data_IF_064675211104
#
_entry.id   IF_064675211104
#
_cell.length_a   1.000
_cell.length_b   1.000
_cell.length_c   1.000
_cell.angle_alpha   90.00
_cell.angle_beta   90.00
_cell.angle_gamma   90.00
#
_symmetry.space_group_name_H-M   'P 1'
#
loop_
_entity.id
_entity.type
_entity.pdbx_description
1 polymer ?
#
# COMPACT_ATOMS: atom_id res chain seq x y z
N UNK A 1 6.01 18.82 8.23
CA UNK A 1 5.77 18.77 6.65
C UNK A 1 5.15 17.59 6.23
N UNK A 2 3.50 17.48 5.65
CA UNK A 2 2.39 16.41 5.32
C UNK A 2 3.39 16.08 3.85
N UNK A 3 3.73 14.84 3.89
CA UNK A 3 4.57 14.43 2.51
C UNK A 3 3.11 12.53 1.98
N UNK A 4 2.88 13.59 0.87
CA UNK A 4 1.88 12.42 -0.20
C UNK A 4 2.36 11.39 -0.99
N UNK A 5 2.13 10.78 -1.21
CA UNK A 5 2.95 9.86 -2.02
C UNK A 5 3.53 10.66 -3.17
N UNK A 6 3.20 11.36 -3.86
CA UNK A 6 3.08 11.96 -5.05
C UNK A 6 4.75 13.26 -4.85
N UNK A 7 4.53 13.81 -3.55
CA UNK A 7 5.68 14.18 -3.13
C UNK A 7 6.89 13.66 -2.90
N UNK A 8 6.77 12.23 -2.30
CA UNK A 8 7.39 11.77 -2.12
C UNK A 8 8.57 11.08 -2.76
N UNK A 9 7.73 10.52 -4.31
CA UNK A 9 8.27 10.34 -5.89
C UNK A 9 8.61 11.86 -6.24
N UNK A 10 8.19 12.53 -5.83
CA UNK A 10 8.89 14.05 -6.78
C UNK A 10 10.61 13.82 -5.69
N UNK A 11 10.31 14.08 -4.37
CA UNK A 11 11.90 14.19 -3.53
C UNK A 11 12.65 12.93 -4.02
N UNK A 12 12.08 12.07 -4.56
CA UNK A 12 13.04 10.42 -5.26
C UNK A 12 13.60 10.73 -6.78
N UNK A 13 13.08 12.46 -7.10
CA UNK A 13 13.96 12.94 -8.58
C UNK A 13 12.99 11.97 -9.46
N UNK A 14 11.31 11.19 -9.56
CA UNK A 14 11.14 10.56 -10.61
C UNK A 14 9.59 11.15 -10.88
N UNK A 15 9.06 10.90 -11.77
CA UNK A 15 7.59 11.55 -12.53
C UNK A 15 6.57 10.89 -11.94
N UNK A 16 5.68 11.77 -11.75
CA UNK A 16 4.21 11.86 -10.93
C UNK A 16 4.03 10.19 -10.91
N UNK A 17 3.24 9.09 -9.86
CA UNK A 17 2.98 7.87 -10.26
C UNK A 17 1.29 7.99 -10.37
N UNK A 18 0.88 7.55 -11.24
CA UNK A 18 -0.32 7.41 -11.26
C UNK A 18 -1.15 6.03 -10.82
N UNK A 19 -2.37 6.54 -10.71
CA UNK A 19 -3.16 5.44 -9.94
C UNK A 19 -3.65 4.36 -11.21
N UNK A 20 -3.78 2.90 -11.07
CA UNK A 20 -4.12 2.19 -11.89
C UNK A 20 -5.88 2.14 -11.72
N UNK A 21 -6.49 1.87 -10.36
CA UNK A 21 -7.37 1.47 -10.48
C UNK A 21 -8.15 2.04 -9.08
N UNK A 22 -9.16 1.13 -8.72
CA UNK A 22 -10.05 1.03 -7.27
C UNK A 22 -8.76 0.26 -6.50
N UNK A 23 -9.39 -0.38 -5.53
CA UNK A 23 -9.19 -1.14 -4.23
C UNK A 23 -8.92 -2.12 -4.95
N UNK A 24 -7.09 -2.92 -4.62
CA UNK A 24 -6.23 -4.17 -5.00
C UNK A 24 -6.72 -5.04 -4.09
N UNK A 25 -7.79 -6.07 -4.34
CA UNK A 25 -8.19 -7.28 -3.58
C UNK A 25 -7.32 -8.11 -2.91
N UNK A 26 -6.93 -8.63 -2.22
CA UNK A 26 -6.34 -9.39 -1.46
C UNK A 26 -5.18 -10.49 -2.11
N UNK A 27 -6.13 -11.00 -2.94
CA UNK A 27 -5.37 -12.17 -3.61
C UNK A 27 -4.39 -11.59 -4.80
N UNK A 28 -4.78 -10.23 -5.46
CA UNK A 28 -4.41 -10.14 -5.94
C UNK A 28 -2.99 -9.34 -5.86
N UNK A 29 -2.86 -8.75 -4.41
CA UNK A 29 -1.48 -7.89 -3.82
C UNK A 29 -0.93 -9.12 -3.99
N UNK A 30 -1.35 -9.99 -2.87
CA UNK A 30 -0.40 -11.45 -2.95
C UNK A 30 0.08 -12.19 -4.06
N UNK A 31 -0.46 -12.15 -5.10
CA UNK A 31 -0.19 -12.44 -6.43
C UNK A 31 0.99 -11.08 -7.22
N UNK A 32 0.93 -9.74 -6.99
CA UNK A 32 1.86 -8.92 -6.91
C UNK A 32 3.01 -9.17 -6.19
N UNK A 33 2.95 -9.50 -4.65
CA UNK A 33 4.32 -9.53 -3.97
C UNK A 33 5.31 -10.90 -4.27
N UNK A 34 4.14 -11.92 -4.97
CA UNK A 34 5.24 -12.84 -5.72
C UNK A 34 5.73 -13.18 -6.87
N UNK A 35 5.02 -12.33 -7.66
CA UNK A 35 5.16 -12.73 -9.20
C UNK A 35 6.32 -11.44 -9.55
N UNK A 36 6.59 -10.61 -9.00
CA UNK A 36 7.09 -9.38 -9.75
C UNK A 36 8.81 -9.44 -8.71
N UNK A 37 9.77 -9.78 -10.03
CA UNK A 37 10.98 -10.14 -9.60
C UNK A 37 11.52 -9.54 -9.08
N UNK A 38 11.40 -7.54 -8.97
CA UNK A 38 11.97 -6.84 -8.67
C UNK A 38 11.43 -6.45 -7.71
N UNK A 39 10.35 -6.76 -7.43
CA UNK A 39 9.91 -6.66 -6.15
C UNK A 39 8.78 -5.30 -6.02
N UNK A 40 7.98 -5.16 -5.23
CA UNK A 40 7.20 -3.86 -4.93
C UNK A 40 7.20 -3.69 -3.56
N UNK A 41 7.53 -1.71 -3.65
CA UNK A 41 7.20 -1.16 -2.75
C UNK A 41 5.92 -1.10 -2.41
N UNK A 42 5.07 -1.34 -1.06
CA UNK A 42 4.13 -1.01 -0.05
C UNK A 42 4.35 0.60 0.43
N UNK A 43 3.21 1.14 0.57
CA UNK A 43 3.58 2.48 1.15
C UNK A 43 2.64 2.89 2.37
N UNK A 44 2.53 3.13 3.35
CA UNK A 44 1.73 2.78 4.25
C UNK A 44 0.94 4.30 4.43
N UNK A 45 0.13 5.15 4.28
CA UNK A 45 -0.87 5.71 4.33
C UNK A 45 -1.89 6.22 5.30
N UNK A 46 -1.98 7.86 6.11
CA UNK A 46 -3.33 7.45 6.52
C UNK A 46 -4.52 7.98 6.24
N UNK A 47 -5.82 8.08 6.09
CA UNK A 47 -7.39 8.20 5.72
C UNK A 47 -6.50 9.97 5.12
N UNK A 48 -6.22 10.20 5.27
CA UNK A 48 -5.85 11.70 4.55
C UNK A 48 -4.74 11.43 3.32
N UNK A 49 -4.75 10.27 3.05
CA UNK A 49 -3.43 9.24 2.24
C UNK A 49 -1.97 10.64 2.36
N UNK A 50 -1.59 10.70 3.61
CA UNK A 50 -0.02 11.33 3.93
C UNK A 50 0.66 9.86 4.31
N UNK A 51 2.07 9.79 4.04
CA UNK A 51 2.62 9.24 4.29
C UNK A 51 3.40 8.48 5.21
N UNK A 52 2.56 7.72 5.64
CA UNK A 52 3.27 7.16 7.58
C UNK A 52 4.29 6.70 7.27
N UNK A 53 4.75 5.71 6.42
CA UNK A 53 5.73 4.75 6.62
C UNK A 53 6.02 3.94 4.92
N UNK A 54 7.43 3.39 4.70
CA UNK A 54 7.66 2.92 3.52
C UNK A 54 8.33 1.49 3.45
N UNK A 55 7.57 0.37 3.20
CA UNK A 55 8.29 -0.76 3.33
C UNK A 55 8.93 -1.31 2.17
N UNK A 56 10.35 -1.27 2.43
CA UNK A 56 11.11 -1.65 0.91
C UNK A 56 10.82 -3.16 0.89
N UNK A 57 11.52 -3.10 -0.85
CA UNK A 57 10.52 -4.56 -1.42
C UNK A 57 10.65 -5.64 -0.92
N UNK A 58 12.22 -5.84 -0.30
CA UNK A 58 12.82 -6.94 0.42
C UNK A 58 11.95 -7.32 1.64
N UNK A 59 11.48 -6.50 2.34
CA UNK A 59 10.52 -6.70 3.86
C UNK A 59 9.15 -6.56 3.23
N UNK A 60 8.46 -6.38 1.96
CA UNK A 60 7.34 -6.25 1.79
C UNK A 60 6.34 -7.90 1.92
N UNK A 61 6.83 -9.02 1.25
CA UNK A 61 6.30 -9.77 1.40
C UNK A 61 6.61 -10.55 3.10
N UNK A 62 7.42 -10.26 3.92
CA UNK A 62 7.39 -10.53 5.50
C UNK A 62 6.10 -9.52 6.11
N UNK A 63 6.23 -8.41 5.46
CA UNK A 63 5.28 -7.53 5.90
C UNK A 63 3.72 -7.97 5.90
N UNK A 64 3.48 -7.94 4.43
CA UNK A 64 2.13 -8.31 4.21
C UNK A 64 1.72 -9.79 5.15
N UNK A 65 2.57 -10.81 5.18
CA UNK A 65 2.37 -12.02 5.75
C UNK A 65 1.97 -11.68 7.63
N UNK A 66 3.05 -10.97 8.06
CA UNK A 66 2.67 -10.78 9.44
C UNK A 66 1.71 -9.79 9.72
N UNK A 67 1.28 -8.69 8.79
CA UNK A 67 0.87 -7.50 9.34
C UNK A 67 -0.73 -7.27 7.89
N UNK A 68 -0.48 -7.37 7.08
CA UNK A 68 -1.68 -6.86 6.21
C UNK A 68 -2.75 -7.91 6.12
N UNK A 69 -1.70 -9.49 5.92
CA UNK A 69 -2.97 -10.24 5.46
C UNK A 69 -3.82 -10.49 6.20
N UNK A 70 -4.07 -10.10 8.29
CA UNK A 70 -4.96 -10.41 8.50
C UNK A 70 -5.97 -8.75 8.77
N UNK A 71 -5.58 -8.09 8.30
CA UNK A 71 -6.24 -6.61 8.04
C UNK A 71 -6.52 -6.05 7.10
N UNK A 72 -6.44 -6.74 5.79
CA UNK A 72 -6.49 -5.90 4.51
C UNK A 72 -8.17 -6.06 4.24
N UNK A 73 -8.65 -4.91 3.94
CA UNK A 73 -10.38 -4.50 3.71
C UNK A 73 -10.52 -5.58 2.49
N UNK A 74 -11.59 -5.85 2.06
CA UNK A 74 -12.30 -6.47 1.01
C UNK A 74 -13.24 -5.13 -0.24
N UNK A 75 -13.99 -4.90 1.16
CA UNK A 75 -14.62 -3.23 1.04
C UNK A 75 -14.20 -2.20 1.56
N UNK A 76 -15.41 -0.88 1.25
CA UNK A 76 -14.92 0.09 2.14
C UNK A 76 -15.71 0.54 3.45
N UNK A 77 -16.39 -0.76 3.87
CA UNK A 77 -16.91 -1.82 5.17
C UNK A 77 -15.80 -0.93 6.56
N UNK A 78 -15.57 0.17 6.74
CA UNK A 78 -14.59 0.11 7.78
C UNK A 78 -15.55 0.10 9.00
N UNK A 79 -15.43 -0.90 9.95
CA UNK A 79 -16.08 -1.00 11.68
C UNK A 79 -15.01 -1.58 12.21
N UNK A 80 -14.65 -0.51 12.92
CA UNK A 80 -13.19 -0.69 13.46
C UNK A 80 -12.96 -1.94 14.94
N UNK A 81 -14.19 -2.15 15.40
CA UNK A 81 -14.96 -3.49 16.35
C UNK A 81 -14.77 -4.43 15.49
N UNK A 82 -14.65 -4.77 14.15
CA UNK A 82 -14.30 -5.93 13.66
C UNK A 82 -13.15 -6.45 13.32
N UNK A 83 -12.59 -5.29 13.40
CA UNK A 83 -10.01 -5.59 12.83
C UNK A 83 -9.87 -5.39 13.93
N UNK A 84 -8.85 -6.69 13.84
CA UNK A 84 -7.43 -6.62 14.85
C UNK A 84 -6.84 -5.72 15.27
N UNK A 85 -6.44 -5.01 16.41
CA UNK A 85 -6.19 -4.09 16.75
C UNK A 85 -7.00 -2.50 16.93
N UNK A 86 -7.88 -3.20 16.63
CA UNK A 86 -8.96 -1.54 16.03
C UNK A 86 -8.29 -0.87 14.50
N UNK A 87 -7.73 -1.39 13.68
CA UNK A 87 -7.42 -1.09 12.18
C UNK A 87 -7.18 -1.81 11.20
N UNK A 88 -7.24 -1.18 9.67
CA UNK A 88 -7.37 -2.21 8.54
C UNK A 88 -6.75 -1.25 7.25
N UNK A 89 -6.20 -2.08 6.70
CA UNK A 89 -5.64 -1.50 5.54
C UNK A 89 -6.46 -1.62 4.04
N UNK A 90 -6.52 -0.54 3.10
CA UNK A 90 -7.41 -0.57 1.85
C UNK A 90 -5.92 -0.36 1.41
N UNK A 91 -5.83 -1.53 0.27
CA UNK A 91 -4.59 -1.43 -0.76
C UNK A 91 -5.35 -0.85 -1.68
N UNK A 92 -4.16 -0.38 -2.42
CA UNK A 92 -4.57 0.70 -3.65
C UNK A 92 -3.41 0.56 -4.71
N UNK A 93 -3.47 0.23 -5.77
CA UNK A 93 -2.63 -0.13 -6.33
C UNK A 93 -2.13 1.36 -7.72
N UNK A 94 -0.69 1.37 -7.88
CA UNK A 94 -0.27 2.24 -8.42
C UNK A 94 0.97 2.23 -9.46
N UNK A 95 0.46 3.05 -10.84
CA UNK A 95 1.68 3.00 -11.55
C UNK A 95 3.05 3.95 -10.79
N UNK A 96 3.90 3.31 -10.65
CA UNK A 96 5.12 4.36 -10.48
C UNK A 96 5.83 3.89 -11.85
N UNK A 97 6.55 5.14 -12.13
CA UNK A 97 7.70 5.70 -13.53
C UNK A 97 8.89 4.49 -12.94
N UNK A 98 8.82 3.86 -11.29
CA UNK A 98 10.14 2.78 -11.07
C UNK A 98 9.30 1.70 -12.13
N UNK A 99 10.02 0.79 -13.06
CA UNK A 99 10.02 -0.47 -13.23
C UNK A 99 8.80 -1.73 -12.54
N UNK A 100 8.85 -0.78 -11.09
CA UNK A 100 8.30 -1.71 -10.06
C UNK A 100 7.24 -1.43 -9.69
N UNK A 101 6.08 -2.22 -9.41
CA UNK A 101 4.74 -1.72 -9.03
C UNK A 101 4.91 -1.13 -7.58
N UNK A 102 3.80 0.19 -7.42
CA UNK A 102 3.64 0.79 -6.43
C UNK A 102 2.30 0.22 -5.50
N UNK A 103 1.97 -0.38 -4.30
CA UNK A 103 1.28 -0.37 -3.67
C UNK A 103 0.67 0.67 -2.44
N UNK A 104 -0.16 1.07 -2.18
CA UNK A 104 -0.59 2.29 -1.44
C UNK A 104 -1.55 0.84 -0.53
N UNK A 105 -1.17 1.04 0.95
CA UNK A 105 -1.82 0.83 1.87
C UNK A 105 -2.36 1.45 2.99
N UNK A 106 -3.71 2.44 2.86
CA UNK A 106 -4.48 3.36 3.72
C UNK A 106 -4.71 2.53 4.90
N UNK A 107 -3.93 2.78 6.29
CA UNK A 107 -4.54 2.71 7.58
C UNK A 107 -5.52 3.27 7.73
N UNK A 108 -6.93 2.59 8.15
CA UNK A 108 -8.04 3.43 8.75
C UNK A 108 -8.36 2.67 10.11
N UNK A 109 -8.57 3.41 11.40
CA UNK A 109 -8.29 3.46 13.11
C UNK A 109 -9.60 3.96 13.00
#
# INVERSE_FOLDING_TARGET
MRQTIEDACRDLGVETPERIGGQLPPEDLKRLLRDQPDGIHLWITDVFHEVVDRIPPERCFRFWKAEVRSRLMEDCGFARELWPDGYAYLAQQWVSPYREPLVELMRCD
#
